data_IF_892877797985
#
_entry.id   IF_892877797985
#
_cell.length_a   1.000
_cell.length_b   1.000
_cell.length_c   1.000
_cell.angle_alpha   90.00
_cell.angle_beta   90.00
_cell.angle_gamma   90.00
#
_symmetry.space_group_name_H-M   'P 1'
#
loop_
_entity.id
_entity.type
_entity.pdbx_description
1 polymer ?
#
# COMPACT_ATOMS: atom_id res chain seq x y z
N UNK A 1 17.88 25.20 37.58
CA UNK A 1 18.46 23.61 37.77
C UNK A 1 18.69 23.09 36.56
N UNK A 2 19.67 22.85 36.28
CA UNK A 2 19.82 21.77 34.42
C UNK A 2 19.02 20.38 34.58
N UNK A 3 18.66 20.55 33.56
CA UNK A 3 17.51 18.83 33.33
C UNK A 3 18.61 17.71 33.72
N UNK A 4 18.03 16.93 34.28
CA UNK A 4 18.96 15.26 34.44
C UNK A 4 18.44 15.00 32.76
N UNK A 5 19.83 14.53 32.36
CA UNK A 5 20.12 14.27 31.25
C UNK A 5 19.24 12.77 31.01
N UNK A 6 19.55 12.14 32.20
CA UNK A 6 18.34 10.49 32.09
C UNK A 6 17.29 10.60 32.20
N UNK A 7 16.54 11.54 32.61
CA UNK A 7 15.30 11.69 32.67
C UNK A 7 14.48 11.83 31.33
N UNK A 8 15.29 13.28 30.97
CA UNK A 8 14.72 13.76 29.33
C UNK A 8 15.03 12.45 28.47
N UNK A 9 16.09 11.29 28.51
CA UNK A 9 15.57 10.04 27.85
C UNK A 9 14.89 9.53 27.76
N UNK A 10 14.80 9.16 29.47
CA UNK A 10 13.44 8.07 29.26
C UNK A 10 12.17 9.02 28.89
N UNK A 11 12.14 10.14 29.11
CA UNK A 11 11.00 10.10 28.07
C UNK A 11 10.53 10.68 26.81
N UNK A 12 11.64 10.77 25.76
CA UNK A 12 12.15 10.43 24.55
C UNK A 12 11.96 9.08 24.15
N UNK A 13 12.01 8.04 25.63
CA UNK A 13 11.77 6.78 24.77
C UNK A 13 10.60 6.19 24.78
N UNK A 14 9.65 6.96 26.36
CA UNK A 14 8.84 6.19 26.33
C UNK A 14 7.61 6.90 24.78
N UNK A 15 7.82 8.14 24.21
CA UNK A 15 7.18 8.61 23.04
C UNK A 15 7.89 7.40 22.02
N UNK A 16 9.13 7.24 21.54
CA UNK A 16 9.25 6.13 20.99
C UNK A 16 8.14 4.80 20.85
N UNK A 17 8.11 4.03 22.30
CA UNK A 17 7.17 3.10 22.78
C UNK A 17 6.00 2.88 22.39
N UNK A 18 5.34 4.61 22.61
CA UNK A 18 4.22 4.99 22.01
C UNK A 18 3.43 4.64 20.76
N UNK A 19 4.98 5.78 20.02
CA UNK A 19 4.81 5.48 18.33
C UNK A 19 4.87 3.81 18.01
N UNK A 20 5.87 3.21 18.77
CA UNK A 20 5.83 1.71 17.84
C UNK A 20 4.08 0.92 17.98
N UNK A 21 4.16 0.93 20.23
CA UNK A 21 2.55 0.52 20.20
C UNK A 21 1.71 1.30 19.14
N UNK A 22 1.44 2.12 18.67
CA UNK A 22 0.43 2.30 18.21
C UNK A 22 0.23 1.80 16.49
N UNK A 23 1.56 1.97 16.31
CA UNK A 23 1.64 1.76 14.74
C UNK A 23 1.44 0.07 14.91
N UNK A 24 2.04 -0.95 16.07
CA UNK A 24 1.94 -2.35 16.11
C UNK A 24 0.09 -2.56 16.28
N UNK A 25 -0.17 -1.86 17.31
CA UNK A 25 -2.06 -2.03 16.86
C UNK A 25 -2.54 -1.48 15.45
N UNK A 26 -2.15 -0.78 14.97
CA UNK A 26 -2.71 -0.40 13.92
C UNK A 26 -2.24 -1.52 12.99
N UNK A 27 -1.29 -1.97 12.75
CA UNK A 27 -0.90 -3.25 11.74
C UNK A 27 -2.19 -4.49 12.25
N UNK A 28 -2.24 -4.72 13.52
CA UNK A 28 -2.79 -5.88 13.96
C UNK A 28 -4.34 -5.89 13.43
N UNK A 29 -4.62 -4.81 13.50
CA UNK A 29 -6.19 -4.15 13.28
C UNK A 29 -6.23 -4.28 11.68
N UNK A 30 -5.54 -3.65 10.97
CA UNK A 30 -5.20 -3.14 9.26
C UNK A 30 -5.37 -4.59 8.30
N UNK A 31 -4.27 -5.04 9.05
CA UNK A 31 -4.00 -6.52 8.40
C UNK A 31 -4.93 -7.59 8.37
N UNK A 32 -4.92 -8.35 7.70
CA UNK A 32 -5.62 -10.25 7.49
C UNK A 32 -4.37 -10.76 8.00
N UNK A 33 -4.84 -12.26 7.93
CA UNK A 33 -3.65 -13.04 8.78
C UNK A 33 -2.70 -13.26 7.69
N UNK A 34 -2.60 -13.38 6.18
CA UNK A 34 -1.70 -13.11 5.06
C UNK A 34 -0.61 -11.89 4.91
N UNK A 35 -1.45 -10.98 5.39
CA UNK A 35 -0.38 -9.49 5.00
C UNK A 35 0.39 -9.33 6.39
N UNK A 36 0.25 -9.42 7.41
CA UNK A 36 0.82 -9.65 9.13
C UNK A 36 2.03 -10.24 8.78
N UNK A 37 2.43 -11.58 7.92
CA UNK A 37 4.14 -11.38 7.28
C UNK A 37 4.68 -10.38 6.95
N UNK A 38 4.02 -9.87 5.94
CA UNK A 38 4.59 -8.52 5.32
C UNK A 38 4.92 -6.93 5.99
N UNK A 39 4.26 -7.34 7.68
CA UNK A 39 4.06 -6.23 8.50
C UNK A 39 5.56 -5.67 8.80
N UNK A 40 6.92 -6.14 8.58
CA UNK A 40 8.31 -5.85 8.87
C UNK A 40 8.56 -5.05 8.05
N UNK A 41 9.81 -5.02 8.26
CA UNK A 41 10.95 -3.99 7.17
C UNK A 41 11.74 -4.71 6.67
N UNK A 42 11.61 -5.84 5.68
CA UNK A 42 11.96 -6.92 5.12
C UNK A 42 11.73 -7.48 4.01
N UNK A 43 12.77 -7.91 2.90
CA UNK A 43 12.40 -8.34 2.09
C UNK A 43 11.53 -9.56 1.70
N UNK A 44 11.62 -10.43 2.68
CA UNK A 44 10.64 -11.59 2.71
C UNK A 44 9.59 -11.36 3.89
N UNK A 45 8.38 -12.64 3.92
CA UNK A 45 8.08 -12.73 4.89
C UNK A 45 8.43 -13.35 5.64
N UNK A 46 8.11 -13.17 7.29
CA UNK A 46 8.21 -13.76 8.34
C UNK A 46 7.14 -14.59 9.16
N UNK A 47 6.59 -15.91 8.58
CA UNK A 47 5.84 -16.44 9.47
C UNK A 47 5.65 -16.07 10.71
N UNK A 48 6.74 -16.58 11.22
CA UNK A 48 6.78 -16.64 12.80
C UNK A 48 6.46 -15.56 13.18
N UNK A 49 5.86 -14.50 12.67
CA UNK A 49 5.63 -12.97 13.21
C UNK A 49 4.38 -12.83 12.85
N UNK A 50 3.37 -13.21 11.82
CA UNK A 50 1.97 -13.18 11.54
C UNK A 50 1.06 -12.90 12.59
N UNK A 51 1.79 -14.12 13.58
CA UNK A 51 0.61 -14.21 14.67
C UNK A 51 0.62 -13.71 16.13
N UNK A 52 1.94 -12.74 16.08
CA UNK A 52 2.40 -12.46 17.22
C UNK A 52 2.67 -10.34 17.20
N UNK A 53 2.18 -10.06 15.95
CA UNK A 53 1.91 -8.20 15.75
C UNK A 53 1.19 -7.88 17.23
N UNK A 54 -0.10 -9.04 17.46
CA UNK A 54 -0.49 -8.16 18.62
C UNK A 54 0.17 -8.33 19.87
N UNK A 55 0.93 -9.27 20.06
CA UNK A 55 1.86 -9.85 21.71
C UNK A 55 3.23 -8.65 21.52
N UNK A 56 3.18 -8.21 20.24
CA UNK A 56 4.15 -7.04 20.38
C UNK A 56 3.97 -6.20 20.68
N UNK A 57 2.70 -5.64 20.24
CA UNK A 57 1.76 -4.47 20.22
C UNK A 57 1.54 -3.93 21.84
N UNK A 58 0.82 -5.16 22.43
CA UNK A 58 1.06 -4.92 23.95
C UNK A 58 2.08 -4.84 24.68
N UNK A 59 3.15 -5.45 24.38
CA UNK A 59 4.90 -5.14 24.82
C UNK A 59 4.82 -3.64 24.71
N UNK A 60 4.75 -3.49 24.11
CA UNK A 60 5.26 -2.10 23.28
C UNK A 60 4.41 -0.84 24.40
N UNK A 61 3.00 -1.42 24.24
CA UNK A 61 1.76 -0.57 25.01
C UNK A 61 2.38 -0.42 26.41
N UNK A 62 2.71 -1.54 27.19
CA UNK A 62 2.67 -1.95 28.41
C UNK A 62 4.14 -1.25 28.60
N UNK A 63 5.13 -1.27 27.97
CA UNK A 63 6.50 -0.32 27.95
C UNK A 63 6.00 1.39 27.99
N UNK A 64 5.40 1.57 27.17
CA UNK A 64 5.00 2.90 27.21
C UNK A 64 3.92 3.74 28.56
N UNK A 65 3.05 2.48 28.47
CA UNK A 65 2.39 2.78 29.94
C UNK A 65 3.15 3.05 31.34
N UNK A 66 4.22 2.31 31.31
CA UNK A 66 5.09 2.43 32.53
C UNK A 66 5.83 3.92 32.19
N UNK A 67 6.24 3.91 31.31
CA UNK A 67 6.90 5.19 31.09
C UNK A 67 6.30 6.68 30.99
N UNK A 68 5.35 6.51 30.75
CA UNK A 68 4.14 7.29 30.28
C UNK A 68 3.71 7.50 32.17
N UNK A 69 3.07 6.42 32.73
CA UNK A 69 3.15 7.07 34.38
C UNK A 69 4.37 7.92 35.07
N UNK A 70 5.62 7.14 35.12
CA UNK A 70 6.68 7.52 35.79
C UNK A 70 7.48 9.14 35.00
N UNK A 71 6.64 9.12 33.85
CA UNK A 71 6.93 10.52 33.01
C UNK A 71 6.10 11.39 33.73
N UNK A 72 4.80 11.26 33.88
CA UNK A 72 3.63 11.97 34.04
C UNK A 72 3.92 12.95 35.16
N UNK A 73 4.40 12.23 36.56
CA UNK A 73 4.78 13.14 38.03
C UNK A 73 5.60 14.33 37.28
N UNK A 74 6.85 13.98 37.12
CA UNK A 74 8.22 14.67 36.25
C UNK A 74 7.43 15.75 35.45
N UNK A 75 6.60 15.65 34.78
CA UNK A 75 6.35 16.71 33.30
C UNK A 75 5.56 17.81 34.29
N UNK A 76 4.42 16.97 35.83
CA UNK A 76 3.53 18.38 36.11
C UNK A 76 4.77 18.84 37.20
N UNK A 77 5.69 18.29 37.50
CA UNK A 77 6.67 18.90 38.52
C UNK A 77 7.59 20.06 37.86
N UNK A 78 7.95 19.62 36.36
CA UNK A 78 8.52 20.33 35.59
C UNK A 78 7.84 21.76 35.10
N UNK A 79 6.65 21.68 34.90
CA UNK A 79 5.10 22.62 34.04
C UNK A 79 5.43 21.98 33.04
N UNK A 80 6.13 21.04 32.13
CA UNK A 80 6.13 20.44 31.09
C UNK A 80 5.02 19.68 31.12
N UNK A 81 3.79 19.37 31.44
CA UNK A 81 3.31 18.35 30.93
C UNK A 81 2.23 18.56 29.65
N UNK A 82 2.39 19.86 29.26
CA UNK A 82 1.76 19.43 27.61
C UNK A 82 2.54 19.65 26.74
N UNK A 83 3.85 19.76 26.64
CA UNK A 83 4.41 19.38 25.73
C UNK A 83 4.68 17.90 26.04
N UNK A 84 4.61 17.10 26.74
CA UNK A 84 4.65 15.83 27.00
C UNK A 84 3.59 14.78 26.35
N UNK A 85 2.13 15.25 26.62
CA UNK A 85 1.11 15.38 26.71
C UNK A 85 0.87 15.35 25.14
N UNK A 86 1.30 16.20 24.54
CA UNK A 86 1.38 16.05 23.00
C UNK A 86 2.36 14.96 22.04
N UNK A 87 3.40 14.76 22.63
CA UNK A 87 4.43 13.94 21.85
C UNK A 87 4.27 12.20 21.91
N UNK A 88 2.73 12.48 23.04
CA UNK A 88 2.36 10.81 23.54
C UNK A 88 1.03 10.55 22.60
N UNK A 89 0.17 11.84 22.86
CA UNK A 89 -1.07 11.60 21.89
C UNK A 89 -1.24 11.85 20.12
N UNK A 90 -0.58 13.05 19.91
CA UNK A 90 -0.36 13.43 18.70
C UNK A 90 0.09 12.53 17.77
N UNK A 91 1.29 12.18 17.63
CA UNK A 91 2.70 11.84 17.07
C UNK A 91 1.34 10.01 16.93
N UNK A 92 1.43 9.17 18.09
CA UNK A 92 1.40 7.89 18.05
C UNK A 92 -0.16 7.70 17.15
N UNK A 93 -1.03 8.84 17.74
CA UNK A 93 -2.43 8.75 16.99
C UNK A 93 -2.48 8.52 15.47
N UNK A 94 -1.28 9.77 14.89
CA UNK A 94 -0.93 10.00 13.68
C UNK A 94 -0.39 9.09 12.90
N UNK A 95 0.85 7.84 13.48
CA UNK A 95 1.19 7.02 12.79
C UNK A 95 -0.19 6.27 12.84
N UNK A 96 -0.99 5.66 14.05
CA UNK A 96 -1.69 4.55 13.93
C UNK A 96 -2.93 5.26 12.62
N UNK A 97 -2.98 6.66 12.52
CA UNK A 97 -4.20 7.09 11.52
C UNK A 97 -3.96 6.62 10.23
N UNK A 98 -1.95 6.82 9.77
CA UNK A 98 -2.01 6.46 8.48
C UNK A 98 -2.22 5.12 8.39
N UNK A 99 -1.82 4.38 9.17
CA UNK A 99 -2.09 2.52 9.00
C UNK A 99 -3.48 2.14 8.79
N UNK A 100 -4.41 3.20 9.47
CA UNK A 100 -5.83 2.55 9.60
C UNK A 100 -6.38 3.12 8.65
N UNK A 101 -6.63 4.44 8.38
CA UNK A 101 -7.30 5.40 7.59
C UNK A 101 -6.54 5.43 6.26
N UNK A 102 -5.79 5.69 6.31
CA UNK A 102 -4.95 5.78 4.49
C UNK A 102 -5.38 4.26 4.07
N UNK A 103 -6.33 4.43 3.05
CA UNK A 103 -5.93 3.24 2.46
C UNK A 103 -5.20 2.82 1.28
N UNK A 104 -4.85 1.36 1.29
CA UNK A 104 -3.72 1.48 -0.07
C UNK A 104 -4.42 1.35 -1.20
N UNK A 105 -5.54 2.38 -1.64
CA UNK A 105 -6.34 2.78 -2.83
C UNK A 105 -6.43 3.91 -3.32
N UNK A 106 -6.27 4.75 -2.11
CA UNK A 106 -6.27 6.30 -1.79
C UNK A 106 -7.53 6.73 -1.23
N UNK A 107 -7.99 7.76 -1.06
CA UNK A 107 -9.18 8.25 -0.06
C UNK A 107 -10.40 7.94 -1.03
N UNK A 108 -10.25 7.02 -2.18
CA UNK A 108 -11.69 6.73 -2.40
C UNK A 108 -12.10 5.51 -2.24
N UNK A 109 -11.33 4.73 -1.58
CA UNK A 109 -11.77 3.31 -0.48
C UNK A 109 -12.09 4.03 0.55
N UNK A 110 -12.04 5.20 1.37
CA UNK A 110 -12.85 5.63 2.21
C UNK A 110 -14.46 5.60 2.56
N UNK A 111 -14.77 5.07 3.16
CA UNK A 111 -16.22 5.45 3.54
C UNK A 111 -16.74 6.86 4.56
N UNK A 112 -18.00 6.86 4.63
CA UNK A 112 -18.44 8.16 5.20
C UNK A 112 -17.55 8.20 6.57
N UNK A 113 -17.73 7.38 7.13
CA UNK A 113 -17.07 7.25 8.63
C UNK A 113 -15.46 7.80 8.48
N UNK A 114 -14.59 6.97 7.55
CA UNK A 114 -13.30 6.96 7.34
C UNK A 114 -12.51 8.82 6.94
N UNK A 115 -13.97 8.86 5.94
CA UNK A 115 -13.45 10.44 6.03
C UNK A 115 -13.83 11.14 6.90
N UNK A 116 -14.81 11.32 7.97
CA UNK A 116 -14.96 12.08 9.09
C UNK A 116 -13.49 12.07 9.93
N UNK A 117 -13.21 10.70 10.01
CA UNK A 117 -12.14 10.50 11.00
C UNK A 117 -10.87 11.17 10.57
N UNK A 118 -10.97 11.06 9.10
CA UNK A 118 -9.44 11.96 8.42
C UNK A 118 -9.48 13.26 8.40
N UNK A 119 -10.84 13.99 7.97
CA UNK A 119 -11.32 14.94 8.40
C UNK A 119 -10.95 15.74 9.89
N UNK A 120 -11.09 15.26 10.46
CA UNK A 120 -10.98 15.55 12.42
C UNK A 120 -9.36 15.41 12.47
N UNK A 121 -8.53 14.33 11.85
CA UNK A 121 -7.19 14.67 12.05
C UNK A 121 -6.32 15.30 11.18
N UNK A 122 -6.87 15.94 10.20
CA UNK A 122 -5.91 17.02 9.17
C UNK A 122 -6.56 18.48 9.48
N UNK A 123 -8.04 18.56 10.00
CA UNK A 123 -8.16 19.68 10.45
C UNK A 123 -7.81 19.85 11.86
N UNK A 124 -8.12 19.31 12.68
CA UNK A 124 -7.44 19.40 14.54
C UNK A 124 -5.83 19.23 13.81
N UNK A 125 -5.23 18.90 13.17
CA UNK A 125 -3.60 19.02 12.71
C UNK A 125 -3.48 20.99 12.06
N UNK A 126 -4.24 21.46 11.17
CA UNK A 126 -4.03 22.18 10.53
C UNK A 126 -4.55 23.46 11.72
N UNK A 127 -5.42 23.19 12.62
CA UNK A 127 -5.51 24.54 13.48
C UNK A 127 -4.58 24.29 14.52
N UNK A 128 -3.73 22.97 15.03
CA UNK A 128 -2.93 23.15 15.84
C UNK A 128 -1.07 23.88 15.34
N UNK A 129 -1.55 23.57 13.73
CA UNK A 129 -0.17 24.06 12.91
C UNK A 129 -0.23 25.69 12.93
N UNK A 130 -1.59 26.28 12.89
CA UNK A 130 -1.83 27.80 12.84
C UNK A 130 -1.50 28.33 14.00
N UNK A 131 -1.95 27.37 14.87
CA UNK A 131 -1.85 27.82 16.83
C UNK A 131 -0.09 28.25 16.66
N UNK A 132 0.19 26.85 16.25
CA UNK A 132 2.27 27.36 16.87
C UNK A 132 2.68 28.41 16.00
N UNK A 133 2.17 28.28 14.46
CA UNK A 133 2.50 29.46 13.60
C UNK A 133 2.51 30.94 13.96
N UNK A 134 1.29 30.71 14.64
CA UNK A 134 0.74 32.43 15.55
C UNK A 134 1.52 32.47 16.75
N UNK A 135 2.08 31.31 17.37
CA UNK A 135 2.91 31.72 18.70
C UNK A 135 4.28 31.78 18.31
N UNK A 136 4.76 32.00 16.99
CA UNK A 136 6.33 32.74 16.65
C UNK A 136 7.19 30.80 16.55
N UNK A 137 6.44 29.46 17.28
CA UNK A 137 7.10 28.06 17.22
C UNK A 137 7.30 27.38 16.26
N UNK A 138 6.90 27.43 15.07
CA UNK A 138 7.17 26.99 14.04
C UNK A 138 8.01 28.54 13.00
N UNK A 139 9.61 28.08 12.82
CA UNK A 139 10.41 28.84 12.34
C UNK A 139 10.20 28.14 10.79
N UNK A 140 10.32 28.94 9.96
CA UNK A 140 10.64 28.59 8.41
C UNK A 140 12.07 28.89 8.17
N UNK A 141 12.46 29.52 9.20
CA UNK A 141 14.10 29.58 9.24
C UNK A 141 14.59 30.80 7.94
N UNK A 142 15.96 31.27 8.31
CA UNK A 142 16.67 31.88 7.19
C UNK A 142 17.19 30.88 6.10
N UNK A 143 16.86 31.98 4.83
CA UNK A 143 17.84 31.28 3.58
C UNK A 143 19.20 29.76 4.19
N UNK A 144 19.01 28.98 3.01
CA UNK A 144 20.07 28.31 2.91
C UNK A 144 21.27 28.59 2.38
N UNK A 145 22.23 27.98 3.01
CA UNK A 145 23.81 28.41 3.05
C UNK A 145 24.26 27.99 1.61
N UNK A 146 25.43 28.20 1.23
CA UNK A 146 26.06 27.63 -0.22
C UNK A 146 26.28 26.38 0.70
N UNK A 147 26.60 25.55 1.98
CA UNK A 147 27.33 24.36 1.79
C UNK A 147 26.10 23.29 2.01
N UNK A 148 24.70 24.03 2.07
CA UNK A 148 23.46 23.02 2.46
C UNK A 148 22.98 22.84 1.19
N UNK A 149 23.06 23.88 -0.07
CA UNK A 149 22.95 23.01 -1.19
C UNK A 149 24.04 22.60 -1.64
N UNK A 150 25.52 22.36 -1.22
CA UNK A 150 26.53 21.89 -2.36
C UNK A 150 26.00 20.47 -1.84
N UNK A 151 25.94 20.21 -0.55
CA UNK A 151 25.11 18.98 -0.01
C UNK A 151 24.02 17.95 -0.37
N UNK A 152 23.01 18.83 -0.50
CA UNK A 152 22.05 18.52 -1.19
C UNK A 152 21.91 18.22 -2.98
N UNK A 153 22.85 19.50 -3.24
CA UNK A 153 23.22 18.42 -4.82
C UNK A 153 23.82 17.57 -5.22
N UNK A 154 24.75 16.95 -4.17
CA UNK A 154 25.68 15.78 -4.17
C UNK A 154 25.17 14.77 -3.97
N UNK A 155 23.92 14.85 -3.09
CA UNK A 155 22.61 13.67 -2.59
C UNK A 155 21.78 13.61 -3.88
N UNK A 156 21.41 14.50 -4.61
CA UNK A 156 20.61 14.66 -5.40
C UNK A 156 21.51 13.97 -6.89
N UNK A 157 22.98 14.30 -7.11
CA UNK A 157 23.51 13.45 -7.85
C UNK A 157 23.74 11.98 -7.95
N UNK A 158 24.03 11.76 -6.67
CA UNK A 158 23.91 10.24 -5.93
C UNK A 158 22.98 9.32 -6.20
N UNK A 159 21.48 10.37 -6.45
CA UNK A 159 20.65 9.37 -6.06
C UNK A 159 19.92 9.63 -7.89
N UNK A 160 19.99 10.15 -8.53
CA UNK A 160 20.38 10.62 -10.31
C UNK A 160 21.27 9.34 -11.17
N UNK A 161 22.21 9.42 -10.75
CA UNK A 161 23.27 8.56 -11.24
C UNK A 161 22.92 7.08 -10.36
N UNK A 162 22.68 6.44 -9.12
CA UNK A 162 22.34 5.54 -8.72
C UNK A 162 20.60 4.60 -9.90
N UNK A 163 19.82 5.63 -9.87
CA UNK A 163 18.58 5.47 -10.67
C UNK A 163 19.15 5.03 -12.09
N UNK A 164 20.33 5.47 -12.73
CA UNK A 164 20.46 5.53 -14.37
C UNK A 164 21.53 3.95 -14.42
N UNK A 165 22.43 3.66 -13.56
CA UNK A 165 22.75 2.29 -12.72
C UNK A 165 21.83 1.37 -13.26
N UNK A 166 20.51 1.71 -12.13
CA UNK A 166 20.12 0.79 -12.22
C UNK A 166 18.87 0.26 -13.22
N UNK A 167 19.02 1.14 -14.06
CA UNK A 167 18.00 1.88 -15.57
C UNK A 167 16.70 1.59 -15.40
N UNK A 168 16.54 3.25 -14.58
CA UNK A 168 15.44 3.50 -13.93
C UNK A 168 15.06 4.05 -15.53
N UNK A 169 13.54 4.39 -15.54
CA UNK A 169 13.19 5.11 -16.75
C UNK A 169 11.93 5.89 -15.98
N UNK A 170 12.07 7.64 -16.55
CA UNK A 170 11.79 8.32 -15.60
C UNK A 170 10.48 9.25 -16.62
N UNK A 171 10.16 9.52 -16.44
CA UNK A 171 8.88 10.18 -17.20
C UNK A 171 8.96 11.87 -16.78
N UNK A 172 9.35 12.39 -18.00
CA UNK A 172 9.04 13.64 -17.55
C UNK A 172 8.41 14.74 -17.32
N UNK A 173 7.08 14.14 -17.26
CA UNK A 173 5.85 14.90 -17.19
C UNK A 173 5.84 14.73 -15.21
N UNK A 174 5.95 13.48 -15.35
CA UNK A 174 5.57 12.87 -13.81
C UNK A 174 6.40 13.35 -12.88
N UNK A 175 7.77 13.49 -13.64
CA UNK A 175 8.97 14.28 -12.59
C UNK A 175 9.33 15.55 -12.58
N UNK A 176 8.30 16.60 -13.38
CA UNK A 176 7.93 18.06 -12.98
C UNK A 176 6.74 18.19 -12.40
N UNK A 177 5.77 17.31 -12.05
CA UNK A 177 4.78 17.31 -11.22
C UNK A 177 5.43 16.66 -9.99
N UNK A 178 6.37 16.11 -9.70
CA UNK A 178 6.79 15.52 -8.17
C UNK A 178 7.28 16.50 -7.77
N UNK A 179 8.36 17.76 -8.48
CA UNK A 179 9.37 18.56 -8.54
C UNK A 179 8.47 19.60 -7.64
N UNK A 180 7.13 20.16 -8.21
CA UNK A 180 6.55 21.03 -7.95
C UNK A 180 5.47 20.80 -6.94
N UNK A 181 5.03 19.39 -6.50
CA UNK A 181 3.67 19.13 -5.84
C UNK A 181 4.55 18.41 -4.15
N UNK A 182 5.81 17.84 -4.54
CA UNK A 182 6.13 17.29 -3.58
C UNK A 182 6.86 18.20 -2.32
N UNK A 183 7.73 19.25 -2.56
CA UNK A 183 8.10 19.83 -1.70
C UNK A 183 6.74 20.18 -0.61
N UNK A 184 5.64 20.41 -1.04
CA UNK A 184 4.63 21.27 -0.22
C UNK A 184 3.66 19.93 0.67
N UNK A 185 3.99 18.56 -0.04
CA UNK A 185 3.93 17.09 0.64
C UNK A 185 4.73 17.29 2.28
N UNK A 186 6.32 17.23 2.02
CA UNK A 186 6.88 17.59 2.51
C UNK A 186 7.36 18.24 3.14
N UNK A 187 6.82 19.47 3.27
CA UNK A 187 6.64 20.73 4.40
C UNK A 187 6.06 19.93 5.89
N UNK A 188 4.57 19.32 5.23
CA UNK A 188 3.70 18.98 5.96
C UNK A 188 4.42 18.14 6.85
N UNK A 189 5.02 16.70 6.14
CA UNK A 189 5.57 15.91 7.13
C UNK A 189 6.74 16.72 7.81
N UNK A 190 7.61 17.02 7.69
CA UNK A 190 8.37 17.84 8.40
C UNK A 190 8.10 18.44 9.54
N UNK A 191 6.86 19.23 9.31
CA UNK A 191 6.31 20.37 10.66
C UNK A 191 5.64 19.27 11.13
N UNK A 192 5.10 18.08 11.05
CA UNK A 192 4.52 16.88 11.68
C UNK A 192 5.54 15.86 12.82
N UNK A 193 6.09 15.37 11.92
CA UNK A 193 7.61 14.44 12.18
C UNK A 193 9.16 15.60 12.52
N UNK A 194 9.22 16.44 12.45
CA UNK A 194 10.19 17.26 12.52
C UNK A 194 10.04 18.64 13.75
N UNK A 195 9.55 19.44 12.58
CA UNK A 195 9.42 20.55 13.79
C UNK A 195 8.45 20.74 15.18
N UNK A 196 7.36 20.03 14.95
CA UNK A 196 6.57 19.77 16.15
C UNK A 196 7.31 18.85 17.39
N UNK A 197 8.06 17.84 16.95
CA UNK A 197 8.53 16.83 18.42
C UNK A 197 9.81 17.72 18.53
N UNK A 198 10.46 17.79 17.98
CA UNK A 198 11.76 18.72 18.03
C UNK A 198 11.89 19.91 19.23
N UNK A 199 10.72 20.72 18.80
CA UNK A 199 10.40 21.78 19.84
C UNK A 199 9.53 21.54 21.28
N UNK A 200 9.49 20.40 21.38
CA UNK A 200 8.55 19.76 22.25
C UNK A 200 9.35 18.99 23.20
N UNK A 201 10.57 17.84 23.01
CA UNK A 201 12.19 17.55 23.31
C UNK A 201 12.69 18.33 23.88
N UNK A 202 12.64 19.62 22.77
CA UNK A 202 14.15 20.36 23.70
C UNK A 202 13.09 21.40 25.00
N UNK A 203 11.96 21.61 24.85
CA UNK A 203 11.25 21.73 26.44
C UNK A 203 11.41 20.89 27.20
N UNK A 204 11.43 19.63 27.28
CA UNK A 204 11.18 18.12 27.83
C UNK A 204 13.07 18.33 28.61
N UNK A 205 13.99 19.06 27.99
CA UNK A 205 15.46 19.27 28.20
C UNK A 205 16.68 17.79 27.40
N UNK A 206 15.79 17.49 26.31
CA UNK A 206 16.28 16.22 25.26
C UNK A 206 17.47 16.93 24.42
N UNK A 207 18.91 16.44 24.52
CA UNK A 207 20.22 17.04 24.11
C UNK A 207 19.94 17.00 22.63
N UNK A 208 20.52 17.52 21.43
CA UNK A 208 20.52 17.39 20.04
C UNK A 208 20.82 16.65 19.15
N UNK A 209 21.75 15.67 19.80
CA UNK A 209 22.38 14.15 19.12
C UNK A 209 20.24 13.77 19.48
N UNK A 210 20.07 13.41 20.46
CA UNK A 210 18.68 12.59 21.07
C UNK A 210 17.46 12.98 19.99
N UNK A 211 17.66 14.82 20.15
CA UNK A 211 16.35 14.93 19.33
C UNK A 211 16.38 14.42 18.00
N UNK A 212 17.82 14.41 17.16
CA UNK A 212 17.88 13.66 15.78
C UNK A 212 17.56 12.30 15.82
N UNK A 213 18.02 11.45 15.88
CA UNK A 213 17.96 10.43 16.26
C UNK A 213 16.18 9.22 16.46
N UNK A 214 15.32 10.48 17.65
CA UNK A 214 14.17 10.51 17.93
C UNK A 214 13.24 10.64 16.94
N UNK A 215 13.32 12.28 15.95
CA UNK A 215 12.50 12.39 15.36
C UNK A 215 12.89 11.70 13.83
N UNK A 216 14.14 11.07 13.49
CA UNK A 216 14.36 9.98 12.30
C UNK A 216 13.94 8.49 12.49
N UNK A 217 13.84 8.19 13.98
CA UNK A 217 13.18 6.85 14.48
C UNK A 217 11.59 7.43 14.11
N UNK A 218 10.97 8.13 14.48
CA UNK A 218 9.61 8.29 13.79
C UNK A 218 9.27 8.51 12.48
N UNK A 219 10.06 9.48 12.07
CA UNK A 219 9.71 9.33 10.69
C UNK A 219 10.19 8.47 9.73
N UNK A 220 10.80 7.69 10.06
CA UNK A 220 11.39 5.95 9.01
C UNK A 220 10.07 5.12 9.32
N UNK A 221 9.67 5.22 10.78
CA UNK A 221 8.62 4.24 11.33
C UNK A 221 7.11 4.78 9.96
N UNK A 222 6.96 6.15 9.62
CA UNK A 222 5.76 6.74 9.48
C UNK A 222 5.88 6.28 7.65
N UNK A 223 7.52 5.80 7.44
CA UNK A 223 7.35 5.19 5.94
C UNK A 223 7.64 3.69 5.67
N UNK A 224 7.79 2.85 7.65
CA UNK A 224 7.17 0.97 7.26
C UNK A 224 5.99 0.64 6.57
N UNK A 225 6.04 -0.39 6.35
CA UNK A 225 7.41 -1.48 6.48
C UNK A 225 8.32 -1.56 5.05
N UNK A 226 8.13 -0.73 4.15
CA UNK A 226 9.22 -0.55 2.94
C UNK A 226 10.07 -0.38 3.01
N UNK A 227 11.60 -1.76 3.34
CA UNK A 227 12.73 -1.63 3.67
C UNK A 227 13.60 -0.73 2.83
N UNK A 228 13.69 -0.43 1.82
CA UNK A 228 14.40 0.90 1.26
C UNK A 228 13.64 2.02 1.52
N UNK A 229 12.98 2.50 1.74
CA UNK A 229 11.93 3.99 1.76
C UNK A 229 12.41 3.91 3.62
N UNK A 230 12.04 3.09 4.74
CA UNK A 230 12.29 3.21 6.13
C UNK A 230 14.01 3.71 6.18
N UNK A 231 14.89 2.62 5.38
CA UNK A 231 16.15 2.95 5.57
C UNK A 231 16.87 4.13 5.17
N UNK A 232 16.37 4.43 4.14
CA UNK A 232 16.85 6.00 3.18
C UNK A 232 16.73 7.00 4.40
N UNK A 233 14.90 7.07 4.78
CA UNK A 233 14.24 8.18 5.41
C UNK A 233 15.12 8.34 6.59
N UNK A 234 15.25 7.35 7.44
CA UNK A 234 15.95 7.14 8.95
C UNK A 234 17.11 7.87 8.20
N UNK A 235 18.07 7.81 7.73
CA UNK A 235 19.24 7.97 7.38
C UNK A 235 19.23 9.44 6.84
N UNK A 236 18.56 10.21 5.79
CA UNK A 236 18.22 11.56 5.49
C UNK A 236 17.50 12.17 6.78
N UNK A 237 16.51 12.00 8.01
CA UNK A 237 15.68 12.71 8.68
C UNK A 237 17.50 12.78 9.57
N UNK A 238 18.75 12.04 10.01
CA UNK A 238 19.40 12.27 10.94
C UNK A 238 20.00 13.74 10.61
N UNK A 239 20.39 13.87 9.42
CA UNK A 239 20.81 14.81 8.28
C UNK A 239 19.99 16.03 8.57
N UNK A 240 18.46 15.64 7.76
CA UNK A 240 17.86 17.15 8.26
C UNK A 240 17.28 17.71 9.51
N UNK A 241 17.13 16.75 10.29
CA UNK A 241 17.09 16.81 11.95
C UNK A 241 18.82 18.05 12.31
N UNK A 242 19.52 17.14 11.84
CA UNK A 242 20.80 18.03 12.34
C UNK A 242 20.66 19.45 11.39
N UNK A 243 19.99 19.50 10.45
CA UNK A 243 20.48 21.11 9.76
C UNK A 243 19.50 21.71 10.50
N UNK A 244 17.85 21.60 10.63
CA UNK A 244 16.80 22.03 12.25
C UNK A 244 17.46 22.46 12.84
N UNK A 245 18.14 21.77 13.76
CA UNK A 245 18.90 22.19 14.86
C UNK A 245 19.60 23.27 14.83
N UNK A 246 20.57 23.12 13.91
CA UNK A 246 21.19 24.34 13.32
C UNK A 246 21.12 25.31 12.88
N UNK A 247 19.48 26.16 12.78
CA UNK A 247 18.92 26.53 12.01
C UNK A 247 19.00 26.70 10.53
N UNK A 248 18.75 25.64 9.56
CA UNK A 248 18.21 25.82 8.49
C UNK A 248 17.01 26.04 8.35
N UNK A 249 16.30 26.67 7.43
CA UNK A 249 14.82 27.40 7.62
C UNK A 249 13.96 25.32 7.19
N UNK A 250 13.07 25.45 7.28
CA UNK A 250 12.38 24.22 7.28
C UNK A 250 11.76 24.21 6.14
N UNK A 251 10.75 25.49 5.52
CA UNK A 251 11.11 25.34 3.77
C UNK A 251 11.77 24.90 2.82
N UNK A 252 13.19 25.04 3.09
CA UNK A 252 14.45 24.68 2.40
C UNK A 252 14.43 23.44 2.66
N UNK A 253 14.71 22.82 3.50
CA UNK A 253 14.44 21.12 4.12
C UNK A 253 13.71 20.88 3.80
N UNK A 254 12.38 20.55 3.21
CA UNK A 254 11.06 20.92 2.75
C UNK A 254 11.09 20.38 1.23
N UNK A 255 11.96 22.00 0.68
CA UNK A 255 12.37 21.81 -0.91
C UNK A 255 13.23 20.86 -1.39
N UNK A 256 14.65 20.43 -0.09
CA UNK A 256 15.56 19.37 -0.62
C UNK A 256 15.10 17.82 -0.43
N UNK A 257 14.08 17.97 0.52
CA UNK A 257 13.72 16.50 1.01
C UNK A 257 12.22 15.94 -0.68
N UNK A 258 11.70 17.17 -0.80
CA UNK A 258 10.75 17.21 -1.75
C UNK A 258 11.46 16.77 -3.29
N UNK A 259 12.26 17.71 -3.85
CA UNK A 259 13.21 16.79 -4.48
C UNK A 259 14.23 15.06 -4.55
N UNK A 260 14.50 15.27 -3.53
CA UNK A 260 15.23 13.85 -3.24
C UNK A 260 13.97 12.81 -3.27
N UNK A 261 12.92 13.17 -2.91
CA UNK A 261 11.89 11.93 -2.59
C UNK A 261 11.16 11.50 -4.38
N UNK A 262 11.14 12.63 -4.95
CA UNK A 262 10.60 12.66 -6.54
C UNK A 262 11.77 12.30 -7.28
N UNK A 263 12.76 12.50 -7.35
CA UNK A 263 14.30 11.55 -7.94
C UNK A 263 14.25 9.80 -7.59
N UNK A 264 14.10 9.87 -6.68
CA UNK A 264 13.93 8.18 -5.90
C UNK A 264 12.43 7.70 -6.12
N UNK A 265 11.67 8.57 -6.47
CA UNK A 265 10.27 7.63 -6.79
C UNK A 265 10.65 7.52 -8.30
N UNK A 266 10.81 8.64 -9.28
CA UNK A 266 11.03 8.57 -10.42
C UNK A 266 12.37 7.99 -10.78
N UNK A 267 13.45 8.02 -10.62
CA UNK A 267 14.57 7.35 -11.14
C UNK A 267 15.27 6.26 -11.09
N UNK A 268 14.43 5.40 -10.32
CA UNK A 268 14.64 3.96 -9.65
C UNK A 268 13.30 3.52 -10.70
N UNK A 269 13.61 1.88 -10.86
CA UNK A 269 12.78 0.65 -10.94
C UNK A 269 11.48 0.59 -10.02
N UNK A 270 10.14 0.16 -10.65
CA UNK A 270 9.51 -0.06 -8.93
C UNK A 270 9.63 -0.78 -8.48
N UNK A 271 10.38 -2.12 -9.15
CA UNK A 271 10.85 -3.21 -8.23
C UNK A 271 11.40 -2.52 -7.13
N UNK A 272 12.03 -1.81 -7.43
CA UNK A 272 13.13 -1.51 -5.87
C UNK A 272 12.17 -0.85 -4.75
N UNK A 273 11.04 0.28 -5.70
CA UNK A 273 10.68 1.76 -4.39
C UNK A 273 9.38 0.91 -4.25
N UNK A 274 8.44 0.32 -4.84
CA UNK A 274 7.21 0.32 -5.24
C UNK A 274 6.18 1.30 -5.03
N UNK A 275 7.07 2.20 -6.05
CA UNK A 275 6.32 3.91 -5.86
C UNK A 275 6.53 4.28 -4.63
N UNK A 276 7.45 3.78 -4.26
CA UNK A 276 7.49 4.66 -2.34
C UNK A 276 6.47 4.56 -1.46
N UNK A 277 5.76 3.24 -1.85
CA UNK A 277 4.18 3.16 -1.48
C UNK A 277 5.11 2.35 0.19
N UNK A 278 4.37 2.92 1.10
CA UNK A 278 4.32 2.49 2.40
C UNK A 278 2.89 1.88 3.27
N UNK A 279 3.01 1.70 4.37
CA UNK A 279 1.84 0.87 4.85
C UNK A 279 1.25 0.14 4.69
N UNK A 280 -0.27 -0.13 4.56
CA UNK A 280 -1.10 -1.36 4.26
C UNK A 280 -1.16 -1.08 2.67
N UNK A 281 -0.62 -0.34 2.06
CA UNK A 281 -0.29 -0.41 0.38
C UNK A 281 0.42 -1.32 0.00
N UNK A 282 1.92 -1.26 0.88
CA UNK A 282 2.83 -1.83 0.32
C UNK A 282 2.97 -3.30 1.13
N UNK A 283 2.68 -3.68 1.84
CA UNK A 283 2.29 -4.71 2.62
C UNK A 283 1.06 -5.50 2.07
N UNK A 284 0.08 -5.22 0.97
CA UNK A 284 -0.95 -5.95 0.31
C UNK A 284 -0.16 -5.81 -1.10
N UNK A 285 0.44 -5.17 -1.59
CA UNK A 285 1.49 -5.01 -3.11
C UNK A 285 2.86 -6.47 -2.94
N UNK A 286 3.43 -6.07 -1.92
CA UNK A 286 3.88 -7.89 -1.55
C UNK A 286 3.43 -8.76 -1.31
N UNK A 287 2.03 -9.03 -0.51
CA UNK A 287 1.44 -10.11 -0.33
C UNK A 287 0.87 -10.83 -1.56
N UNK A 288 0.06 -9.63 -2.58
CA UNK A 288 -0.41 -9.88 -3.92
C UNK A 288 0.33 -10.81 -4.96
N UNK A 289 1.98 -10.48 -4.83
CA UNK A 289 2.93 -10.96 -5.83
C UNK A 289 2.64 -12.27 -5.47
N UNK A 290 3.19 -12.50 -3.96
CA UNK A 290 4.28 -13.92 -3.41
C UNK A 290 2.77 -15.04 -3.45
N UNK A 291 1.16 -14.46 -2.98
CA UNK A 291 -0.01 -15.01 -3.26
C UNK A 291 -0.73 -15.73 -4.97
N UNK A 292 0.33 -14.54 -5.94
CA UNK A 292 0.18 -14.78 -7.05
C UNK A 292 0.72 -15.70 -7.61
N UNK A 293 1.80 -15.92 -7.54
CA UNK A 293 3.12 -16.88 -7.57
C UNK A 293 3.19 -18.54 -6.94
N UNK A 294 1.94 -18.91 -6.06
CA UNK A 294 2.03 -19.80 -4.94
C UNK A 294 2.83 -19.84 -3.71
N UNK A 295 3.12 -18.78 -3.59
CA UNK A 295 4.50 -18.79 -2.50
C UNK A 295 3.72 -18.42 -1.17
N UNK A 296 3.18 -19.46 -0.52
CA UNK A 296 2.27 -19.44 0.23
C UNK A 296 3.11 -19.94 1.49
N UNK A 297 3.63 -18.87 2.16
CA UNK A 297 4.79 -19.76 3.38
C UNK A 297 3.27 -20.24 4.38
N UNK A 298 2.09 -20.07 4.29
CA UNK A 298 1.04 -20.35 5.32
C UNK A 298 0.22 -21.65 5.02
N UNK A 299 0.24 -22.12 3.36
CA UNK A 299 -0.23 -23.33 2.70
C UNK A 299 0.74 -24.58 3.04
N UNK A 300 -0.22 -25.58 3.59
CA UNK A 300 0.84 -27.07 3.33
C UNK A 300 1.56 -26.90 1.61
N UNK A 301 2.55 -26.88 1.69
CA UNK A 301 3.27 -27.52 0.29
C UNK A 301 2.75 -28.46 -0.32
N UNK A 302 1.56 -28.09 -1.08
CA UNK A 302 0.81 -29.43 -2.16
C UNK A 302 1.18 -29.01 -3.39
N UNK A 303 1.44 -29.91 -3.86
CA UNK A 303 1.68 -30.18 -5.49
C UNK A 303 0.90 -29.70 -6.94
N UNK A 304 -0.06 -29.30 -5.77
CA UNK A 304 -1.32 -28.71 -7.28
C UNK A 304 -1.02 -27.29 -7.35
N UNK A 305 0.01 -26.56 -6.68
CA UNK A 305 0.32 -25.31 -6.82
C UNK A 305 1.75 -25.04 -8.13
N UNK A 306 2.35 -26.33 -7.95
CA UNK A 306 3.39 -26.61 -9.26
C UNK A 306 3.20 -26.66 -10.74
N UNK A 307 1.56 -26.82 -10.79
CA UNK A 307 1.23 -27.12 -11.95
C UNK A 307 1.58 -25.56 -12.88
N UNK A 308 1.96 -25.58 -13.86
CA UNK A 308 1.73 -24.12 -14.49
C UNK A 308 0.39 -23.24 -14.64
N UNK A 309 -0.62 -24.33 -14.64
CA UNK A 309 -2.07 -23.61 -14.86
C UNK A 309 -2.70 -24.38 -13.47
N UNK A 310 -2.89 -23.74 -12.73
CA UNK A 310 -4.17 -24.16 -11.50
C UNK A 310 -5.42 -23.88 -12.04
N UNK A 311 -6.28 -24.84 -12.01
CA UNK A 311 -7.63 -24.39 -11.77
C UNK A 311 -7.75 -23.45 -11.23
N UNK A 312 -9.20 -22.27 -11.51
CA UNK A 312 -9.23 -21.35 -10.15
C UNK A 312 -9.41 -21.60 -8.96
N UNK A 313 -10.79 -22.63 -8.96
CA UNK A 313 -11.28 -23.29 -7.68
C UNK A 313 -10.02 -23.81 -6.68
N UNK A 314 -9.42 -24.78 -7.03
CA UNK A 314 -8.07 -25.26 -6.26
C UNK A 314 -7.05 -23.76 -5.56
N UNK A 315 -6.89 -23.22 -6.61
CA UNK A 315 -6.18 -21.75 -6.13
C UNK A 315 -6.70 -21.25 -4.93
N UNK A 316 -8.03 -20.77 -4.85
CA UNK A 316 -8.83 -19.84 -4.44
C UNK A 316 -8.88 -20.89 -2.77
N UNK A 317 -9.42 -21.89 -3.16
CA UNK A 317 -9.73 -22.88 -1.78
C UNK A 317 -8.57 -23.02 -0.70
N UNK A 318 -6.85 -22.44 -1.71
CA UNK A 318 -5.60 -22.67 -0.74
C UNK A 318 -5.55 -21.72 -0.28
N UNK A 319 -5.63 -20.15 -1.02
CA UNK A 319 -5.46 -18.98 -0.63
C UNK A 319 -6.62 -18.54 0.87
N UNK A 320 -7.85 -18.92 0.64
CA UNK A 320 -8.73 -18.22 1.30
C UNK A 320 -8.41 -18.12 2.52
N UNK A 321 -7.85 -19.53 3.27
CA UNK A 321 -7.47 -19.62 4.50
C UNK A 321 -6.48 -18.35 5.34
N UNK A 322 -5.54 -18.40 4.80
CA UNK A 322 -4.54 -17.67 5.02
C UNK A 322 -4.63 -15.87 4.81
N UNK A 323 -5.97 -15.58 3.60
CA UNK A 323 -6.03 -14.65 3.59
C UNK A 323 -7.52 -13.95 4.03
N UNK A 324 -8.10 -14.66 3.77
CA UNK A 324 -9.81 -14.49 4.97
C UNK A 324 -9.58 -14.63 6.38
N UNK A 325 -8.69 -15.64 6.80
CA UNK A 325 -8.83 -16.19 8.00
C UNK A 325 -9.78 -17.39 8.34
N UNK A 326 -10.66 -18.03 7.32
CA UNK A 326 -11.77 -19.32 7.49
C UNK A 326 -11.68 -19.84 6.11
N UNK A 327 -11.98 -21.24 6.05
CA UNK A 327 -11.87 -22.25 5.04
C UNK A 327 -13.41 -21.06 4.05
N UNK A 328 -13.20 -21.17 2.36
CA UNK A 328 -14.40 -20.89 1.86
C UNK A 328 -15.43 -22.00 1.95
N UNK A 329 -16.53 -21.17 2.13
CA UNK A 329 -17.74 -21.78 2.33
C UNK A 329 -18.13 -22.13 0.99
N UNK A 330 -19.24 -23.41 0.86
CA UNK A 330 -19.65 -23.92 -0.17
C UNK A 330 -20.97 -22.93 -1.08
N UNK A 331 -20.98 -21.74 -0.51
CA UNK A 331 -22.12 -20.75 -1.84
C UNK A 331 -21.22 -19.68 -1.85
N UNK A 332 -19.63 -19.51 -1.20
CA UNK A 332 -18.70 -18.94 -1.33
C UNK A 332 -18.07 -19.17 -3.01
N UNK A 333 -17.95 -20.67 -2.45
CA UNK A 333 -17.37 -21.18 -3.77
C UNK A 333 -17.49 -21.36 -5.10
N UNK A 334 -19.38 -21.29 -5.11
CA UNK A 334 -20.05 -21.38 -6.12
C UNK A 334 -20.13 -19.66 -6.57
N UNK A 335 -20.17 -18.85 -5.85
CA UNK A 335 -20.04 -17.30 -6.48
C UNK A 335 -19.15 -17.36 -6.90
N UNK A 336 -17.67 -17.43 -6.16
CA UNK A 336 -16.66 -17.55 -6.90
C UNK A 336 -16.07 -18.59 -8.26
N UNK A 337 -16.63 -19.98 -8.23
CA UNK A 337 -16.79 -20.43 -9.74
C UNK A 337 -17.60 -19.36 -10.70
N UNK A 338 -18.63 -18.93 -10.27
CA UNK A 338 -19.44 -17.90 -11.45
C UNK A 338 -18.97 -17.03 -11.75
N UNK A 339 -17.95 -16.28 -10.67
CA UNK A 339 -17.18 -15.22 -11.27
C UNK A 339 -16.33 -15.30 -11.78
N UNK A 340 -15.19 -16.16 -11.80
CA UNK A 340 -14.28 -15.99 -12.21
C UNK A 340 -14.22 -16.99 -13.71
N UNK A 341 -15.88 -17.75 -13.66
CA UNK A 341 -15.76 -18.40 -15.37
C UNK A 341 -16.36 -17.48 -15.67
N UNK A 342 -17.58 -16.53 -15.66
CA UNK A 342 -17.56 -15.22 -16.32
C UNK A 342 -16.22 -14.22 -16.63
N UNK A 343 -15.72 -14.02 -15.81
CA UNK A 343 -14.43 -13.73 -16.03
C UNK A 343 -13.49 -13.99 -17.42
N UNK A 344 -13.51 -15.57 -17.00
CA UNK A 344 -12.29 -16.14 -17.95
C UNK A 344 -12.91 -16.06 -19.64
N UNK A 345 -14.45 -16.29 -19.72
CA UNK A 345 -15.00 -16.28 -20.79
C UNK A 345 -14.67 -14.87 -21.50
N UNK A 346 -15.15 -13.77 -20.67
CA UNK A 346 -14.84 -12.45 -20.95
C UNK A 346 -13.14 -12.19 -21.70
N UNK A 347 -12.21 -12.85 -21.24
CA UNK A 347 -10.58 -12.46 -21.21
C UNK A 347 -10.76 -13.49 -22.73
N UNK A 348 -11.27 -14.72 -22.88
CA UNK A 348 -11.07 -15.25 -23.82
C UNK A 348 -11.42 -14.98 -24.99
N UNK A 349 -12.92 -13.88 -25.46
CA UNK A 349 -13.46 -13.43 -25.92
C UNK A 349 -12.69 -12.41 -26.31
N UNK A 350 -12.02 -11.37 -25.40
CA UNK A 350 -11.10 -10.13 -25.80
C UNK A 350 -10.01 -10.98 -26.58
N UNK A 351 -9.49 -11.72 -26.22
CA UNK A 351 -8.08 -12.47 -26.38
C UNK A 351 -8.70 -13.41 -28.02
N UNK A 352 -9.15 -13.74 -28.08
CA UNK A 352 -10.20 -14.03 -29.24
C UNK A 352 -10.25 -12.68 -30.27
N UNK A 353 -10.85 -11.61 -30.08
CA UNK A 353 -11.43 -10.53 -31.37
C UNK A 353 -9.90 -9.94 -31.30
N UNK A 354 -8.45 -9.67 -30.53
CA UNK A 354 -7.68 -9.14 -31.06
C UNK A 354 -6.55 -10.26 -31.16
N UNK A 355 -6.94 -11.57 -31.56
CA UNK A 355 -6.13 -12.70 -32.48
C UNK A 355 -5.81 -12.73 -33.68
N UNK A 356 -4.67 -12.95 -34.37
CA UNK A 356 -4.48 -13.04 -35.41
C UNK A 356 -5.81 -13.77 -36.66
N UNK A 357 -6.25 -14.73 -36.27
CA UNK A 357 -7.66 -15.42 -37.09
C UNK A 357 -8.32 -14.45 -37.04
N UNK A 358 -8.93 -13.51 -35.60
CA UNK A 358 -10.32 -12.52 -36.47
C UNK A 358 -9.99 -11.34 -36.82
N UNK A 359 -8.88 -11.22 -37.18
CA UNK A 359 -8.24 -10.14 -37.78
C UNK A 359 -8.04 -10.62 -39.79
N UNK A 360 -7.81 -11.91 -39.84
CA UNK A 360 -8.05 -12.27 -41.12
C UNK A 360 -9.75 -12.62 -41.72
N UNK A 361 -10.56 -12.85 -40.66
CA UNK A 361 -12.12 -13.21 -41.19
C UNK A 361 -13.15 -12.57 -40.34
N UNK A 362 -13.11 -10.98 -39.60
CA UNK A 362 -13.94 -10.36 -38.64
C UNK A 362 -15.19 -9.97 -39.58
N UNK A 363 -16.03 -10.90 -38.81
CA UNK A 363 -17.38 -10.62 -39.10
C UNK A 363 -18.47 -9.93 -38.32
N UNK A 364 -17.69 -9.28 -36.70
CA UNK A 364 -18.54 -8.28 -36.22
C UNK A 364 -18.43 -7.33 -36.33
N UNK A 365 -17.26 -6.26 -36.74
CA UNK A 365 -16.57 -5.56 -36.80
C UNK A 365 -14.70 -5.72 -36.88
N UNK A 366 -14.29 -4.44 -37.24
CA UNK A 366 -12.83 -4.45 -36.92
C UNK A 366 -12.31 -4.37 -35.19
N UNK A 367 -11.02 -5.38 -35.59
CA UNK A 367 -10.72 -5.47 -34.34
C UNK A 367 -10.47 -4.77 -32.93
N UNK A 368 -10.84 -4.86 -31.93
CA UNK A 368 -10.60 -4.02 -31.35
C UNK A 368 -9.11 -3.52 -30.75
N UNK A 369 -8.71 -2.87 -30.37
CA UNK A 369 -7.40 -1.76 -29.96
C UNK A 369 -6.95 -2.90 -28.50
N UNK A 370 -5.73 -3.29 -28.90
CA UNK A 370 -5.48 -4.43 -27.97
C UNK A 370 -5.59 -3.96 -26.15
N UNK A 371 -5.47 -2.82 -26.09
CA UNK A 371 -5.60 -2.10 -24.84
C UNK A 371 -7.24 -1.86 -24.10
N UNK A 372 -8.29 -2.14 -25.22
CA UNK A 372 -9.55 -2.38 -24.56
C UNK A 372 -10.42 -0.44 -24.75
N UNK A 373 -9.50 0.50 -24.48
CA UNK A 373 -9.23 2.03 -24.02
C UNK A 373 -10.32 2.75 -24.63
N UNK A 374 -9.61 2.24 -26.25
CA UNK A 374 -10.18 3.04 -27.29
C UNK A 374 -11.57 3.30 -27.27
N UNK A 375 -12.11 4.67 -27.28
CA UNK A 375 -13.32 5.02 -27.16
C UNK A 375 -14.54 4.04 -28.01
N UNK A 376 -14.19 4.04 -28.98
CA UNK A 376 -14.63 3.00 -30.16
C UNK A 376 -15.14 1.39 -29.87
N UNK A 377 -14.03 0.99 -29.25
CA UNK A 377 -14.35 -0.41 -28.35
C UNK A 377 -15.27 -0.26 -27.51
N UNK A 378 -15.28 0.85 -27.05
CA UNK A 378 -16.20 0.60 -25.22
C UNK A 378 -17.57 0.69 -26.25
N UNK A 379 -17.75 1.02 -27.08
CA UNK A 379 -19.35 1.55 -27.56
C UNK A 379 -19.83 -0.28 -28.32
N UNK A 380 -18.37 -0.41 -29.38
CA UNK A 380 -19.20 -1.70 -29.83
C UNK A 380 -18.86 -2.51 -29.30
N UNK A 381 -18.17 -3.19 -28.66
CA UNK A 381 -17.59 -4.49 -28.16
C UNK A 381 -18.22 -4.64 -26.50
N UNK A 382 -17.90 -4.17 -25.91
CA UNK A 382 -18.43 -3.94 -24.27
C UNK A 382 -19.83 -4.96 -24.54
N UNK A 383 -21.01 -4.11 -25.02
CA UNK A 383 -22.28 -5.14 -25.15
C UNK A 383 -22.27 -6.53 -26.02
N UNK A 384 -21.24 -6.56 -26.78
CA UNK A 384 -20.87 -7.92 -26.94
C UNK A 384 -20.58 -8.92 -26.15
N UNK A 385 -19.27 -8.48 -25.62
CA UNK A 385 -18.80 -9.30 -24.87
C UNK A 385 -19.31 -9.72 -23.19
N UNK A 386 -20.15 -8.40 -22.90
CA UNK A 386 -21.10 -8.77 -21.92
C UNK A 386 -22.04 -9.68 -22.14
N UNK A 387 -22.32 -10.02 -23.39
CA UNK A 387 -23.62 -10.60 -23.67
C UNK A 387 -23.15 -12.04 -23.99
N UNK A 388 -22.14 -12.42 -24.59
CA UNK A 388 -21.27 -13.71 -24.76
C UNK A 388 -20.95 -14.17 -23.50
N UNK A 389 -20.26 -13.14 -22.34
CA UNK A 389 -19.55 -13.88 -21.55
C UNK A 389 -20.99 -14.42 -20.44
N UNK A 390 -22.02 -13.72 -20.65
CA UNK A 390 -23.00 -14.23 -20.03
C UNK A 390 -23.29 -15.09 -19.36
N UNK A 391 -24.21 -15.94 -18.31
CA UNK A 391 -24.80 -16.94 -17.71
C UNK A 391 -25.63 -18.26 -19.17
N UNK A 392 -26.46 -17.10 -19.69
CA UNK A 392 -27.25 -17.42 -21.14
C UNK A 392 -26.81 -17.82 -22.27
N UNK A 393 -26.11 -17.79 -22.78
CA UNK A 393 -24.75 -17.75 -23.61
C UNK A 393 -24.14 -18.77 -23.51
N UNK A 394 -23.44 -19.01 -22.09
CA UNK A 394 -22.47 -20.00 -21.70
C UNK A 394 -23.62 -21.55 -22.06
N UNK A 395 -24.98 -21.31 -21.04
CA UNK A 395 -26.00 -22.22 -21.16
C UNK A 395 -26.49 -22.81 -22.39
N UNK A 396 -26.58 -22.14 -23.35
CA UNK A 396 -26.74 -22.16 -24.89
C UNK A 396 -25.51 -23.03 -25.64
N UNK A 397 -24.63 -22.43 -25.18
CA UNK A 397 -23.33 -23.27 -25.82
C UNK A 397 -23.26 -24.85 -25.26
N UNK A 398 -24.38 -25.20 -24.37
CA UNK A 398 -23.77 -26.62 -23.64
C UNK A 398 -23.44 -26.59 -22.61
N UNK A 399 -22.86 -25.44 -21.74
CA UNK A 399 -22.15 -25.43 -20.18
C UNK A 399 -21.30 -25.60 -20.07
N UNK A 400 -19.92 -26.10 -20.95
CA UNK A 400 -18.74 -26.30 -21.26
C UNK A 400 -17.87 -25.60 -21.98
N UNK A 401 -16.67 -25.94 -21.68
CA UNK A 401 -15.71 -24.82 -21.84
C UNK A 401 -15.55 -25.03 -23.63
N UNK A 402 -15.47 -26.35 -24.04
CA UNK A 402 -15.31 -26.89 -25.79
C UNK A 402 -16.59 -26.03 -26.40
N UNK A 403 -17.72 -26.54 -25.68
CA UNK A 403 -19.01 -25.99 -26.14
C UNK A 403 -19.30 -24.13 -26.33
N UNK A 404 -18.59 -23.74 -24.88
CA UNK A 404 -18.60 -22.35 -25.26
C UNK A 404 -17.32 -21.63 -26.30
N UNK A 405 -16.22 -22.34 -26.54
CA UNK A 405 -15.47 -22.00 -27.61
C UNK A 405 -15.74 -22.39 -29.11
N UNK A 406 -16.62 -23.46 -29.37
CA UNK A 406 -17.09 -23.63 -30.64
C UNK A 406 -18.36 -22.82 -30.88
N UNK A 407 -18.83 -22.37 -29.92
CA UNK A 407 -19.91 -21.08 -30.21
C UNK A 407 -19.35 -19.84 -30.65
N UNK A 408 -18.38 -19.88 -30.07
CA UNK A 408 -17.54 -18.38 -29.87
C UNK A 408 -16.71 -18.43 -31.46
N UNK A 409 -15.99 -19.46 -31.92
CA UNK A 409 -15.55 -19.54 -33.66
C UNK A 409 -17.13 -19.80 -34.26
N UNK A 410 -17.48 -20.59 -34.05
CA UNK A 410 -19.23 -20.26 -34.88
C UNK A 410 -19.45 -18.66 -35.32
N UNK A 411 -19.93 -18.20 -33.93
CA UNK A 411 -20.54 -16.53 -33.96
C UNK A 411 -19.18 -15.54 -34.60
N UNK A 412 -17.98 -15.81 -34.37
CA UNK A 412 -17.26 -14.85 -34.77
C UNK A 412 -16.55 -15.49 -36.23
N UNK A 413 -16.48 -16.37 -36.56
CA UNK A 413 -15.58 -17.17 -37.54
C UNK A 413 -16.66 -17.76 -38.82
N UNK A 414 -18.01 -18.13 -38.04
CA UNK A 414 -18.89 -19.02 -38.93
C UNK A 414 -18.39 -20.15 -39.32
N UNK A 415 -17.04 -20.75 -38.37
CA UNK A 415 -16.98 -22.61 -38.55
C UNK A 415 -16.51 -23.01 -36.67
N UNK A 416 -16.38 -24.14 -37.24
CA UNK A 416 -16.09 -24.62 -36.38
C UNK A 416 -14.73 -24.87 -35.56
N UNK A 417 -14.17 -24.72 -34.71
CA UNK A 417 -12.71 -25.24 -34.34
C UNK A 417 -11.88 -26.35 -34.30
N UNK A 418 -11.03 -26.87 -35.11
CA UNK A 418 -10.52 -28.18 -34.79
C UNK A 418 -9.90 -28.11 -33.69
N UNK A 419 -9.42 -29.50 -33.16
CA UNK A 419 -9.42 -30.21 -31.93
C UNK A 419 -8.19 -29.26 -31.17
N UNK A 420 -7.03 -29.21 -32.07
CA UNK A 420 -5.93 -28.36 -31.63
C UNK A 420 -5.91 -27.12 -31.18
N UNK A 421 -7.03 -26.42 -32.03
CA UNK A 421 -7.80 -24.82 -31.13
C UNK A 421 -8.12 -24.76 -30.46
N UNK A 422 -9.10 -25.95 -30.29
CA UNK A 422 -9.71 -25.95 -28.53
C UNK A 422 -8.66 -26.52 -27.36
N UNK A 423 -7.64 -27.11 -27.98
CA UNK A 423 -6.53 -27.67 -27.09
C UNK A 423 -5.69 -26.55 -26.14
N UNK A 424 -5.36 -25.71 -27.52
CA UNK A 424 -4.73 -24.31 -27.61
C UNK A 424 -5.09 -23.28 -26.35
N UNK A 425 -6.40 -23.11 -25.90
CA UNK A 425 -7.03 -22.56 -24.67
C UNK A 425 -6.66 -22.55 -23.60
N UNK A 426 -5.79 -21.87 -22.58
CA UNK A 426 -5.56 -22.04 -21.47
C UNK A 426 -6.60 -22.54 -20.75
N UNK A 427 -6.68 -23.46 -19.77
CA UNK A 427 -7.63 -23.91 -18.98
C UNK A 427 -7.03 -23.60 -17.75
N UNK A 428 -6.12 -23.14 -16.90
CA UNK A 428 -6.05 -22.57 -15.55
C UNK A 428 -5.89 -20.83 -15.78
N UNK A 429 -5.27 -20.52 -14.79
CA UNK A 429 -5.14 -19.14 -14.43
C UNK A 429 -3.34 -18.63 -14.84
N UNK A 430 -3.20 -17.99 -15.68
CA UNK A 430 -2.18 -16.87 -15.84
C UNK A 430 -1.93 -16.63 -14.62
N UNK A 431 -0.69 -15.77 -14.41
CA UNK A 431 -0.18 -15.02 -13.28
C UNK A 431 -1.00 -13.74 -13.12
N UNK A 432 -1.26 -12.97 -14.05
CA UNK A 432 -1.78 -11.88 -14.16
C UNK A 432 -3.49 -12.18 -13.16
N UNK A 433 -4.07 -13.12 -13.83
CA UNK A 433 -5.50 -13.65 -13.30
C UNK A 433 -5.07 -13.94 -11.81
N UNK A 434 -4.05 -14.54 -11.49
CA UNK A 434 -4.28 -14.80 -10.02
C UNK A 434 -3.68 -13.79 -9.44
N UNK A 435 -2.85 -12.50 -9.69
CA UNK A 435 -2.48 -11.45 -9.34
C UNK A 435 -4.42 -10.52 -8.92
N UNK A 436 -5.07 -10.45 -9.79
CA UNK A 436 -6.01 -10.09 -9.90
C UNK A 436 -6.90 -10.78 -8.82
N UNK A 437 -6.98 -12.44 -8.43
CA UNK A 437 -7.96 -13.02 -7.54
C UNK A 437 -7.44 -12.36 -6.50
N UNK A 438 -6.00 -12.20 -5.92
CA UNK A 438 -5.12 -12.14 -4.95
C UNK A 438 -5.03 -10.72 -4.31
N UNK A 439 -6.12 -9.88 -5.30
CA UNK A 439 -5.93 -8.28 -5.30
C UNK A 439 -7.41 -8.17 -4.83
N UNK A 440 -8.37 -8.82 -5.18
CA UNK A 440 -9.56 -9.13 -4.87
C UNK A 440 -10.14 -9.46 -3.28
N UNK A 441 -9.31 -10.72 -3.20
CA UNK A 441 -9.11 -10.92 -1.81
C UNK A 441 -8.64 -10.32 -0.66
N UNK A 442 -7.49 -9.48 -1.01
CA UNK A 442 -6.87 -8.84 0.19
C UNK A 442 -7.73 -7.59 0.13
N UNK A 443 -8.49 -6.83 -0.80
CA UNK A 443 -9.04 -5.63 -0.82
C UNK A 443 -10.53 -6.32 0.16
N UNK A 444 -10.62 -6.95 0.19
CA UNK A 444 -11.97 -7.58 1.17
C UNK A 444 -11.79 -8.81 2.04
N UNK A 445 -10.92 -9.25 2.62
CA UNK A 445 -10.63 -10.30 3.18
C UNK A 445 -11.28 -9.88 4.76
N UNK A 446 -10.96 -8.28 5.52
CA UNK A 446 -11.73 -7.98 6.68
C UNK A 446 -13.53 -8.00 6.68
N UNK A 447 -13.93 -7.47 5.41
CA UNK A 447 -15.36 -7.77 5.07
C UNK A 447 -15.88 -9.51 5.10
N UNK A 448 -15.24 -10.24 4.70
CA UNK A 448 -15.32 -11.59 4.72
C UNK A 448 -15.29 -12.61 5.79
N UNK A 449 -14.27 -12.43 6.56
CA UNK A 449 -13.83 -12.73 8.01
C UNK A 449 -14.95 -12.85 8.83
N UNK A 450 -15.79 -11.33 8.60
CA UNK A 450 -16.82 -11.56 9.38
C UNK A 450 -18.42 -12.04 8.82
N UNK A 451 -17.78 -11.92 7.77
CA UNK A 451 -19.76 -12.57 7.16
C UNK A 451 -20.03 -13.64 7.28
N UNK A 452 -21.24 -13.63 8.34
CA UNK A 452 -21.65 -14.96 8.31
C UNK A 452 -21.91 -15.39 7.22
N UNK A 453 -21.98 -17.32 7.07
CA UNK A 453 -22.58 -17.72 5.63
C UNK A 453 -24.39 -17.76 5.36
N UNK A 454 -24.86 -16.04 5.66
CA UNK A 454 -26.06 -16.41 4.39
C UNK A 454 -25.78 -16.08 3.50
N UNK A 455 -26.72 -16.81 3.07
CA UNK A 455 -27.05 -16.67 1.49
C UNK A 455 -27.12 -14.90 0.71
N UNK A 456 -27.86 -14.25 1.94
CA UNK A 456 -27.46 -13.47 1.63
C UNK A 456 -26.61 -12.65 0.76
N UNK A 457 -25.17 -12.92 1.47
CA UNK A 457 -23.75 -12.60 1.58
C UNK A 457 -23.58 -12.64 -0.30
N UNK A 458 -23.81 -13.74 -1.13
CA UNK A 458 -23.85 -13.80 -2.47
C UNK A 458 -23.25 -12.56 -3.61
N UNK A 459 -23.80 -11.46 -3.19
CA UNK A 459 -23.90 -10.28 -3.97
C UNK A 459 -22.79 -9.21 -3.31
N UNK A 460 -21.93 -10.01 -1.96
CA UNK A 460 -20.54 -9.54 -1.63
C UNK A 460 -19.77 -10.78 -1.93
N UNK A 461 -19.82 -11.60 -2.00
CA UNK A 461 -18.65 -12.82 -2.21
C UNK A 461 -17.76 -12.94 -3.83
N UNK A 462 -18.01 -11.88 -5.14
CA UNK A 462 -17.50 -11.84 -5.72
C UNK A 462 -17.42 -10.79 -6.44
N UNK A 463 -16.56 -10.05 -6.53
CA UNK A 463 -16.86 -8.52 -6.84
C UNK A 463 -15.74 -8.88 -8.69
N UNK A 464 -16.59 -7.85 -9.42
CA UNK A 464 -16.66 -8.57 -10.91
C UNK A 464 -14.89 -8.18 -10.86
N UNK A 465 -14.25 -9.39 -11.12
CA UNK A 465 -12.78 -9.05 -11.34
C UNK A 465 -12.50 -8.76 -12.83
N UNK A 466 -11.79 -7.44 -12.61
CA UNK A 466 -11.76 -6.94 -14.13
C UNK A 466 -10.37 -7.28 -14.81
N UNK A 467 -10.49 -7.90 -15.42
CA UNK A 467 -9.65 -8.69 -16.42
C UNK A 467 -9.18 -7.39 -17.60
N UNK A 468 -10.07 -6.76 -17.84
CA UNK A 468 -9.69 -6.18 -18.90
C UNK A 468 -8.32 -5.50 -19.14
N UNK A 469 -7.53 -5.70 -18.27
CA UNK A 469 -6.01 -5.13 -18.67
C UNK A 469 -4.79 -6.09 -18.82
N UNK A 470 -5.06 -6.33 -20.49
CA UNK A 470 -3.73 -6.90 -20.51
C UNK A 470 -2.92 -5.49 -20.66
N UNK A 471 -1.40 -5.50 -19.71
CA UNK A 471 -0.66 -4.84 -19.88
C UNK A 471 0.60 -5.47 -20.74
#
# INVERSE_FOLDING_TARGET
MAANPRISGLLGWGWLAACLGALSWAQAVALGPAERAYAWPLSAPVPAVAGSLASWAAVWSAIAAILLWQGSAWARARGVAAPWARLLLVHPLLLAGIWLVWPASGLAGLGPGGLAILSLVVGGLAAHLVREWRRGRLDFGPRPGIADFARDAVLLAVLLAGGLIVGGDSDGRSLLQGVLLYPLYALVQLTVFLALPAGDLRRLGAGPASIRIMCAVVFALAHWPNPLVTGLTLIAMVFWAGDFLRGRGLVSIAVSMGVLATVLGQAYPDAWTDHLRVGPGYVRGAAREDLARGDLWFAPANSAWEEEDPRPLPFLQALYPGVVGRPLGPDEERAWTAALDRARRRNILWQFMIGQEYRDEPRLGPPPHPDGRAPGDRRHWRPIVARMSADPYWESAGGTWDGFLTAVYRDFLGRSPAPAELAAWPSGLNLIQRRQVAEVLLGNAGRWAHATADPGAAALVAPPVPILQVR
#
